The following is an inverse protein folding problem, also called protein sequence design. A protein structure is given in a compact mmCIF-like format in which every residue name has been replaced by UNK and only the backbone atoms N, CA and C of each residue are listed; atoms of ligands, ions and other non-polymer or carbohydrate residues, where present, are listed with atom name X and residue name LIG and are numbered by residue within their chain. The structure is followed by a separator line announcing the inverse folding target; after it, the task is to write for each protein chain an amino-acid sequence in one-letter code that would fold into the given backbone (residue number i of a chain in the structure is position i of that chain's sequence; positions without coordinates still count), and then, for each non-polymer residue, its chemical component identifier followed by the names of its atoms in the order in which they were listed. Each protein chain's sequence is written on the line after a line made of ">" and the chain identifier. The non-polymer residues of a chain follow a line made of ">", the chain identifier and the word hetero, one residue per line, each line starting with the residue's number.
data_IF_187954530228
#
_entry.id   IF_187954530228
#
_cell.length_a   1.000
_cell.length_b   1.000
_cell.length_c   1.000
_cell.angle_alpha   90.00
_cell.angle_beta   90.00
_cell.angle_gamma   90.00
#
_symmetry.space_group_name_H-M   'P 1'
#
loop_
_entity.id
_entity.type
_entity.pdbx_description
1 polymer ?
#
# COMPACT_ATOMS: atom_id res chain seq x y z
N UNK A 1 1.65 9.69 26.08
CA UNK A 1 1.82 8.36 25.97
C UNK A 1 -0.11 8.45 26.15
N UNK A 2 -0.58 7.38 25.46
CA UNK A 2 -1.64 7.22 25.36
C UNK A 2 -2.76 6.60 26.80
N UNK A 3 -3.60 7.61 27.31
CA UNK A 3 -4.68 7.09 28.87
C UNK A 3 -5.85 6.55 28.55
N UNK A 4 -5.14 4.89 28.10
CA UNK A 4 -6.33 4.18 28.06
C UNK A 4 -5.98 2.48 27.28
N UNK A 5 -6.42 1.70 27.20
CA UNK A 5 -6.15 0.30 26.34
C UNK A 5 -5.65 0.31 25.40
N UNK A 6 -4.42 -0.30 24.83
CA UNK A 6 -4.17 -0.46 23.64
C UNK A 6 -3.86 -2.08 23.59
N UNK A 7 -4.82 -2.17 22.21
CA UNK A 7 -4.76 -3.36 21.60
C UNK A 7 -3.84 -3.62 20.29
N UNK A 8 -3.14 -3.95 20.38
CA UNK A 8 -1.93 -4.43 19.28
C UNK A 8 -2.83 -5.90 19.07
N UNK A 9 -3.00 -6.25 17.27
CA UNK A 9 -3.49 -6.63 16.06
C UNK A 9 -2.12 -7.20 16.11
N UNK A 10 -1.90 -8.65 16.61
CA UNK A 10 -0.76 -9.48 16.31
C UNK A 10 -1.52 -11.06 15.65
N UNK A 11 -2.26 -10.96 14.86
CA UNK A 11 -3.12 -12.06 13.89
C UNK A 11 -1.92 -12.65 13.10
N UNK A 12 -1.27 -14.15 13.14
CA UNK A 12 -0.70 -14.30 12.17
C UNK A 12 -1.40 -15.56 11.22
N UNK A 13 -0.57 -15.57 9.95
CA UNK A 13 -1.33 -16.55 8.70
C UNK A 13 -1.65 -15.95 7.42
N UNK A 14 -1.23 -17.10 6.86
CA UNK A 14 -1.89 -16.43 5.37
C UNK A 14 -2.17 -17.78 4.80
N UNK A 15 -3.48 -17.55 3.49
CA UNK A 15 -3.31 -18.87 3.00
C UNK A 15 -3.49 -18.15 1.48
N UNK A 16 -3.24 -19.34 0.30
CA UNK A 16 -3.82 -18.81 -0.94
C UNK A 16 -4.20 -19.66 -1.93
N UNK A 17 -4.85 -19.09 -2.71
CA UNK A 17 -5.04 -19.79 -3.96
C UNK A 17 -5.00 -19.65 -4.94
N UNK A 18 -4.13 -20.76 -6.28
CA UNK A 18 -4.22 -19.79 -7.14
C UNK A 18 -4.43 -20.51 -8.57
N UNK A 19 -5.28 -19.87 -9.41
CA UNK A 19 -6.01 -19.86 -10.63
C UNK A 19 -5.18 -19.17 -11.67
N UNK A 20 -4.82 -20.42 -12.75
CA UNK A 20 -4.07 -20.08 -14.02
C UNK A 20 -4.55 -19.17 -14.40
N UNK A 21 -5.84 -18.83 -14.94
CA UNK A 21 -6.54 -17.34 -15.61
C UNK A 21 -6.74 -16.31 -14.62
N UNK A 22 -6.92 -16.52 -13.24
CA UNK A 22 -7.34 -14.68 -12.59
C UNK A 22 -6.02 -14.83 -11.79
N UNK A 23 -4.75 -15.52 -11.77
CA UNK A 23 -3.72 -14.97 -10.36
C UNK A 23 -3.65 -15.67 -9.61
N UNK A 24 -3.24 -15.43 -8.63
CA UNK A 24 -3.11 -15.65 -7.18
C UNK A 24 -4.48 -14.88 -6.17
N UNK A 25 -5.23 -15.15 -5.29
CA UNK A 25 -6.00 -15.07 -4.33
C UNK A 25 -5.27 -15.10 -2.82
N UNK A 26 -4.83 -14.52 -2.42
CA UNK A 26 -3.96 -14.10 -0.97
C UNK A 26 -4.88 -13.75 0.07
N UNK A 27 -5.00 -14.34 1.21
CA UNK A 27 -5.56 -13.80 2.47
C UNK A 27 -4.31 -14.20 3.13
N UNK A 28 -4.71 -12.78 3.96
CA UNK A 28 -3.12 -12.28 4.85
C UNK A 28 -4.19 -11.82 6.41
N UNK A 29 -3.78 -12.57 7.65
CA UNK A 29 -3.74 -11.84 8.58
C UNK A 29 -3.30 -10.60 9.05
N UNK A 30 -4.27 -9.69 9.35
CA UNK A 30 -4.26 -8.30 9.96
C UNK A 30 -2.75 -8.05 10.30
N UNK A 31 -2.40 -8.94 11.47
CA UNK A 31 -0.80 -8.91 12.41
C UNK A 31 0.60 -8.88 11.29
N UNK A 32 0.28 -9.87 10.39
CA UNK A 32 1.04 -10.02 9.61
C UNK A 32 2.25 -8.32 9.33
N UNK A 33 3.86 -8.78 9.30
CA UNK A 33 4.43 -7.29 9.49
C UNK A 33 4.41 -7.30 7.02
N UNK A 34 4.39 -5.89 6.99
CA UNK A 34 4.19 -5.76 5.43
C UNK A 34 5.29 -6.22 4.62
N UNK A 35 5.86 -5.66 4.87
CA UNK A 35 7.53 -5.96 3.99
C UNK A 35 8.07 -7.09 4.10
N UNK A 36 7.96 -8.15 5.06
CA UNK A 36 8.03 -9.47 5.14
C UNK A 36 6.43 -9.98 3.99
N UNK A 37 5.91 -9.86 4.22
CA UNK A 37 4.24 -10.42 3.17
C UNK A 37 5.04 -10.30 2.13
N UNK A 38 5.29 -8.97 1.57
CA UNK A 38 5.84 -7.98 0.17
C UNK A 38 6.73 -9.34 -0.25
N UNK A 39 7.65 -9.40 0.86
CA UNK A 39 9.17 -10.24 0.44
C UNK A 39 9.02 -11.29 -0.08
N UNK A 40 7.31 -12.52 1.06
CA UNK A 40 7.27 -13.25 0.55
C UNK A 40 6.32 -14.35 -0.58
N UNK A 41 5.67 -13.15 -1.00
CA UNK A 41 4.86 -12.73 -2.31
C UNK A 41 5.40 -12.98 -3.29
N UNK A 42 6.63 -12.08 -3.52
CA UNK A 42 7.61 -11.98 -4.61
C UNK A 42 7.99 -13.55 -4.60
N UNK A 43 8.92 -14.10 -4.06
CA UNK A 43 9.18 -15.07 -3.87
C UNK A 43 8.69 -16.25 -4.32
N UNK A 44 7.55 -16.26 -3.98
CA UNK A 44 5.84 -17.40 -4.52
C UNK A 44 5.94 -17.10 -6.51
N UNK A 45 6.29 -15.87 -6.55
CA UNK A 45 6.39 -15.83 -8.00
C UNK A 45 5.03 -15.04 -8.19
N UNK A 46 4.35 -13.79 -7.47
CA UNK A 46 3.46 -12.99 -7.57
C UNK A 46 3.98 -11.68 -7.87
N UNK A 47 3.29 -10.69 -8.42
CA UNK A 47 3.33 -9.28 -8.68
C UNK A 47 2.81 -8.68 -8.05
N UNK A 48 3.11 -6.98 -7.88
CA UNK A 48 1.44 -6.33 -8.05
C UNK A 48 2.07 -5.44 -6.28
N UNK A 49 3.12 -5.87 -5.63
CA UNK A 49 3.33 -5.43 -4.34
C UNK A 49 4.63 -4.77 -4.30
N UNK A 50 5.52 -4.97 -5.31
CA UNK A 50 6.93 -4.95 -5.21
C UNK A 50 7.16 -3.09 -5.11
N UNK A 51 6.59 -2.45 -5.57
CA UNK A 51 6.63 -0.94 -5.02
C UNK A 51 6.78 -0.67 -3.96
N UNK A 52 5.87 -0.94 -3.00
CA UNK A 52 5.19 -1.01 -1.45
C UNK A 52 6.08 -1.45 -0.89
N UNK A 53 7.15 -1.94 -1.67
CA UNK A 53 8.22 -3.05 -0.42
C UNK A 53 9.28 -1.57 0.84
N UNK A 54 9.24 -2.27 2.12
CA UNK A 54 9.88 -1.32 2.69
C UNK A 54 9.14 -0.40 3.42
N UNK A 55 8.10 -0.55 3.36
CA UNK A 55 6.72 0.22 4.21
C UNK A 55 6.46 -0.29 5.35
N UNK A 56 6.62 0.20 6.62
CA UNK A 56 6.71 -0.28 7.79
C UNK A 56 5.07 -0.44 8.20
N UNK A 57 4.67 -1.24 9.06
CA UNK A 57 3.54 -1.31 9.69
C UNK A 57 3.20 -2.95 9.73
N UNK A 58 1.98 -3.18 9.16
CA UNK A 58 1.45 -4.26 9.19
C UNK A 58 0.10 -4.47 7.83
N UNK A 59 -0.17 -5.77 7.29
CA UNK A 59 -0.96 -6.17 6.12
C UNK A 59 -2.53 -5.12 6.75
N UNK A 60 -2.97 -5.17 7.81
CA UNK A 60 -4.20 -4.84 8.75
C UNK A 60 -3.68 -3.05 8.44
N UNK A 61 -2.99 -2.75 7.91
CA UNK A 61 -2.98 -1.20 8.33
C UNK A 61 -2.96 -0.36 6.96
N UNK A 62 -2.57 -1.33 5.65
CA UNK A 62 -2.30 -0.76 4.21
C UNK A 62 -3.56 -0.66 3.98
N UNK A 63 -4.86 -1.04 3.84
CA UNK A 63 -6.12 -0.58 3.50
C UNK A 63 -6.80 0.85 3.94
N UNK A 64 -6.37 1.34 5.39
CA UNK A 64 -7.08 1.89 6.22
C UNK A 64 -6.67 3.34 5.48
N UNK A 65 -5.36 3.70 5.36
CA UNK A 65 -4.96 4.67 3.80
C UNK A 65 -4.81 4.64 2.68
N UNK A 66 -5.09 3.52 2.15
CA UNK A 66 -4.62 2.77 1.05
C UNK A 66 -3.29 3.51 0.44
N UNK A 67 -2.64 2.62 1.27
CA UNK A 67 -0.95 3.01 1.00
C UNK A 67 -0.60 2.68 -0.21
N UNK A 68 0.71 3.86 -0.91
CA UNK A 68 1.35 3.70 -2.19
C UNK A 68 2.31 3.95 -2.26
N UNK A 69 3.19 3.99 -3.07
CA UNK A 69 4.38 4.19 -3.14
C UNK A 69 4.69 3.32 -4.73
N UNK A 70 5.80 4.68 -5.32
CA UNK A 70 5.99 5.09 -6.79
C UNK A 70 4.78 4.30 -7.75
N UNK A 71 3.98 5.07 -7.54
CA UNK A 71 2.60 5.39 -8.80
C UNK A 71 1.83 4.25 -8.88
N UNK A 72 1.84 3.41 -7.63
CA UNK A 72 0.93 2.23 -7.55
C UNK A 72 0.37 2.43 -5.79
N UNK A 73 -0.57 2.09 -5.78
CA UNK A 73 -1.44 1.89 -4.14
C UNK A 73 -2.24 0.57 -4.20
N UNK A 74 -2.27 0.38 -2.69
CA UNK A 74 -2.85 -1.25 -3.17
C UNK A 74 -3.64 -1.53 -2.87
N UNK A 75 -5.16 -0.49 -3.17
CA UNK A 75 -6.37 -0.61 -3.68
C UNK A 75 -6.55 -1.30 -5.06
N UNK A 76 -5.67 -1.34 -6.15
CA UNK A 76 -4.93 -1.97 -7.46
C UNK A 76 -5.19 -3.53 -7.51
N UNK A 77 -4.81 -3.79 -6.15
CA UNK A 77 -4.47 -5.40 -5.66
C UNK A 77 -5.91 -6.00 -4.83
N UNK A 78 -6.32 -5.15 -4.06
CA UNK A 78 -7.29 -5.13 -2.69
C UNK A 78 -8.50 -6.34 -3.41
N UNK A 79 -8.71 -7.34 -3.62
CA UNK A 79 -10.16 -7.85 -3.57
C UNK A 79 -11.06 -7.69 -2.15
N UNK A 80 -10.66 -8.23 -1.39
CA UNK A 80 -11.34 -7.67 -0.52
C UNK A 80 -10.59 -7.40 1.34
N UNK A 81 -11.90 -7.28 2.35
CA UNK A 81 -11.03 -7.12 3.58
C UNK A 81 -12.33 -7.33 4.43
N UNK A 82 -11.62 -8.02 5.36
CA UNK A 82 -13.05 -8.67 6.32
C UNK A 82 -12.57 -7.97 7.40
N UNK A 83 -13.35 -7.37 8.44
CA UNK A 83 -13.37 -6.62 9.50
C UNK A 83 -14.29 -6.95 10.71
N UNK A 84 -13.91 -6.60 11.44
CA UNK A 84 -15.28 -6.64 13.14
C UNK A 84 -15.61 -5.19 13.11
N UNK A 85 -17.64 -5.05 12.69
CA UNK A 85 -17.58 -4.24 13.04
C UNK A 85 -18.29 -3.69 14.31
N UNK A 86 -17.32 -2.99 15.45
CA UNK A 86 -17.70 -2.84 16.36
C UNK A 86 -18.86 -2.03 17.12
N UNK A 87 -19.63 -1.25 15.79
CA UNK A 87 -21.42 -1.09 16.04
C UNK A 87 -22.37 -2.06 16.03
N UNK A 88 -21.75 -2.65 14.91
CA UNK A 88 -22.80 -3.90 14.67
C UNK A 88 -22.86 -4.93 15.89
N UNK A 89 -21.34 -5.54 16.33
CA UNK A 89 -20.92 -5.96 16.96
C UNK A 89 -20.70 -8.02 16.10
N UNK A 90 -20.26 -7.23 14.94
CA UNK A 90 -20.78 -8.33 13.46
C UNK A 90 -19.56 -8.39 12.56
N UNK A 91 -18.75 -9.17 12.33
CA UNK A 91 -18.28 -9.54 11.20
C UNK A 91 -18.62 -8.60 9.91
N UNK A 92 -18.04 -7.90 9.06
CA UNK A 92 -18.15 -7.41 8.39
C UNK A 92 -16.81 -7.67 6.90
N UNK A 93 -17.73 -7.91 5.72
CA UNK A 93 -16.27 -8.25 4.72
C UNK A 93 -17.03 -6.91 3.67
N UNK A 94 -16.16 -6.02 3.36
CA UNK A 94 -15.86 -5.07 2.23
C UNK A 94 -15.21 -5.96 0.77
N UNK A 95 -15.98 -5.57 -0.19
CA UNK A 95 -15.49 -5.83 -1.36
C UNK A 95 -14.31 -4.54 -1.90
N UNK A 96 -13.09 -4.51 -2.95
CA UNK A 96 -12.89 -3.41 -3.54
C UNK A 96 -13.25 -2.21 -3.61
N UNK A 97 -14.64 -2.44 -4.12
CA UNK A 97 -15.32 -1.11 -4.08
C UNK A 97 -16.06 -0.21 -2.97
N UNK A 98 -16.26 -1.39 -2.15
CA UNK A 98 -16.58 -0.72 -0.69
C UNK A 98 -16.56 -0.42 0.06
N UNK A 99 -14.72 -0.26 0.02
CA UNK A 99 -13.64 0.38 0.77
C UNK A 99 -13.82 1.48 0.40
N UNK A 100 -14.44 1.96 -0.63
CA UNK A 100 -14.33 3.60 -0.93
C UNK A 100 -12.81 4.02 -1.14
N UNK A 101 -11.94 3.63 -2.00
CA UNK A 101 -10.61 3.68 -1.80
C UNK A 101 -10.14 4.99 -2.48
N UNK A 102 -9.66 5.76 -2.03
CA UNK A 102 -9.27 7.26 -3.03
C UNK A 102 -7.90 7.78 -2.43
N UNK A 103 -7.16 8.96 -3.15
CA UNK A 103 -5.84 8.54 -2.34
C UNK A 103 -5.78 8.50 -0.59
N UNK A 104 -4.73 8.34 -0.35
CA UNK A 104 -4.42 8.28 1.26
C UNK A 104 -6.02 7.99 1.91
N UNK A 105 -6.81 7.51 1.24
CA UNK A 105 -8.44 6.96 2.06
C UNK A 105 -8.70 6.11 1.89
N UNK A 106 -9.63 5.84 2.96
CA UNK A 106 -11.05 4.46 2.85
C UNK A 106 -11.85 4.95 3.40
N UNK A 107 -12.95 3.86 3.24
CA UNK A 107 -14.12 4.06 4.61
C UNK A 107 -13.67 3.19 5.44
N UNK A 108 -12.51 3.16 5.82
CA UNK A 108 -11.92 2.57 7.06
C UNK A 108 -11.45 3.94 7.88
N UNK A 109 -11.01 4.23 6.97
CA UNK A 109 -9.99 5.73 7.50
C UNK A 109 -11.43 6.94 7.64
N UNK A 110 -12.40 6.82 6.94
CA UNK A 110 -13.22 7.93 7.01
C UNK A 110 -14.00 7.66 8.17
N UNK A 111 -14.41 6.26 9.18
CA UNK A 111 -15.08 6.04 10.27
C UNK A 111 -13.84 5.49 11.11
N UNK A 112 -13.20 5.86 11.83
CA UNK A 112 -12.37 6.42 12.77
C UNK A 112 -12.71 5.33 14.23
N UNK A 113 -12.28 4.13 14.53
CA UNK A 113 -12.56 3.12 15.44
C UNK A 113 -13.90 2.02 15.36
N UNK A 114 -14.35 2.51 13.97
CA UNK A 114 -15.16 1.24 13.78
C UNK A 114 -14.85 0.20 13.40
N UNK A 115 -14.23 -0.47 12.54
CA UNK A 115 -13.61 -1.14 12.45
C UNK A 115 -12.16 -1.67 12.54
N UNK A 116 -11.93 -3.32 12.55
CA UNK A 116 -11.00 -3.50 13.15
C UNK A 116 -10.88 -4.66 12.30
N UNK A 117 -9.97 -4.14 11.34
CA UNK A 117 -9.10 -5.33 10.26
C UNK A 117 -9.26 -6.91 10.92
N UNK A 118 -9.37 -7.49 10.46
CA UNK A 118 -9.17 -9.24 10.86
C UNK A 118 -8.05 -10.02 9.87
N UNK A 119 -8.34 -9.84 8.43
CA UNK A 119 -7.26 -10.13 7.44
C UNK A 119 -7.88 -8.96 6.39
N UNK A 120 -6.74 -9.27 5.16
CA UNK A 120 -6.70 -8.75 3.76
C UNK A 120 -6.99 -9.69 2.69
N UNK A 121 -7.93 -9.63 1.28
CA UNK A 121 -7.61 -10.54 0.10
C UNK A 121 -6.75 -9.77 -0.92
N UNK A 122 -5.94 -10.19 -1.30
CA UNK A 122 -4.92 -9.57 -2.25
C UNK A 122 -5.42 -10.71 -3.75
N UNK A 123 -5.72 -10.07 -4.45
CA UNK A 123 -5.93 -10.08 -6.06
C UNK A 123 -4.93 -10.22 -7.12
N UNK A 124 -3.11 -11.04 -6.88
CA UNK A 124 -2.26 -11.04 -7.59
C UNK A 124 -2.15 -11.37 -8.50
N UNK A 125 -0.93 -10.82 -9.55
CA UNK A 125 -1.17 -11.68 -10.50
C UNK A 125 0.04 -12.74 -10.94
N UNK A 126 -0.03 -13.83 -10.93
CA UNK A 126 1.53 -14.48 -11.93
C UNK A 126 2.21 -14.31 -12.13
N UNK A 127 3.65 -14.70 -11.90
CA UNK A 127 4.78 -14.02 -12.69
C UNK A 127 5.79 -13.65 -12.02
N UNK A 128 7.22 -12.99 -12.64
CA UNK A 128 8.34 -12.40 -12.32
C UNK A 128 8.51 -10.78 -12.75
N UNK A 129 7.09 -10.43 -13.51
CA UNK A 129 7.55 -9.15 -14.35
C UNK A 129 6.80 -7.67 -13.42
N UNK A 130 7.18 -7.33 -13.03
CA UNK A 130 6.29 -5.84 -12.57
C UNK A 130 5.45 -5.19 -12.52
N UNK A 131 4.51 -4.72 -12.52
CA UNK A 131 3.49 -3.41 -12.77
C UNK A 131 4.76 -2.47 -13.59
N UNK A 132 4.13 -2.05 -14.90
CA UNK A 132 4.44 -0.85 -15.26
C UNK A 132 5.02 0.14 -14.38
N UNK A 133 6.28 0.63 -14.62
CA UNK A 133 7.31 1.98 -14.08
C UNK A 133 7.10 3.13 -14.04
N UNK A 134 5.60 3.34 -13.73
CA UNK A 134 5.32 4.88 -13.88
C UNK A 134 5.88 5.95 -13.15
N UNK A 135 6.55 5.74 -11.90
CA UNK A 135 7.24 6.91 -11.51
C UNK A 135 8.34 7.22 -11.95
N UNK A 136 9.23 8.46 -12.22
CA UNK A 136 10.31 9.08 -12.96
C UNK A 136 11.55 8.53 -12.02
N UNK A 137 11.82 8.50 -10.87
CA UNK A 137 12.81 8.40 -10.20
C UNK A 137 12.96 7.17 -9.80
N UNK A 138 12.33 5.97 -9.90
CA UNK A 138 12.68 4.76 -10.02
C UNK A 138 12.99 4.22 -11.34
N UNK A 139 12.04 4.65 -12.08
CA UNK A 139 12.53 4.38 -13.72
C UNK A 139 13.93 4.66 -14.30
N UNK A 140 14.14 6.02 -13.66
CA UNK A 140 15.87 7.00 -13.66
C UNK A 140 16.87 5.85 -13.10
N UNK A 141 16.59 5.54 -11.64
CA UNK A 141 16.98 4.38 -10.88
C UNK A 141 17.32 2.89 -11.87
N UNK A 142 16.41 2.45 -11.73
CA UNK A 142 16.52 1.29 -12.89
C UNK A 142 17.14 1.26 -14.45
N UNK A 143 17.10 2.77 -14.38
CA UNK A 143 17.95 2.57 -16.14
C UNK A 143 16.99 2.55 -17.28
N UNK A 144 15.48 2.55 -16.96
CA UNK A 144 14.95 2.07 -17.91
C UNK A 144 13.64 3.65 -18.20
N UNK A 145 13.22 3.30 -19.45
CA UNK A 145 11.60 3.76 -19.75
C UNK A 145 10.62 3.81 -19.04
N UNK A 146 9.56 5.05 -18.72
CA UNK A 146 8.33 4.84 -18.56
C UNK A 146 7.67 3.50 -18.73
N UNK A 147 6.72 2.77 -18.17
CA UNK A 147 5.44 1.91 -18.59
C UNK A 147 6.46 0.97 -19.17
N UNK A 148 7.82 0.75 -18.59
CA UNK A 148 8.74 -0.60 -18.67
C UNK A 148 8.03 -1.12 -17.52
N UNK A 149 8.52 -2.70 -18.16
CA UNK A 149 8.41 -4.01 -16.87
C UNK A 149 9.73 -4.65 -16.85
N UNK A 150 10.36 -4.90 -15.42
CA UNK A 150 11.44 -5.27 -14.92
C UNK A 150 10.80 -6.51 -14.27
N UNK A 151 11.82 -7.01 -14.00
CA UNK A 151 11.59 -8.43 -12.79
C UNK A 151 11.24 -7.60 -11.07
N UNK A 152 10.21 -8.31 -10.59
CA UNK A 152 10.02 -7.59 -9.70
C UNK A 152 10.97 -7.93 -8.45
N UNK A 153 12.06 -8.98 -8.13
CA UNK A 153 13.15 -8.64 -7.85
C UNK A 153 14.02 -7.45 -7.61
N UNK A 154 14.09 -7.13 -9.02
CA UNK A 154 15.11 -5.66 -9.20
C UNK A 154 14.00 -4.32 -8.55
N UNK A 155 12.74 -4.39 -9.09
CA UNK A 155 12.22 -3.66 -8.59
C UNK A 155 12.04 -3.20 -7.39
N UNK A 156 12.05 -4.37 -6.35
CA UNK A 156 12.09 -4.61 -4.43
C UNK A 156 13.23 -3.90 -4.43
N UNK A 157 14.30 -4.33 -5.02
CA UNK A 157 16.56 -3.72 -4.41
C UNK A 157 16.69 -2.69 -4.48
N UNK A 158 15.45 -1.66 -5.87
CA UNK A 158 15.52 -0.59 -6.21
C UNK A 158 14.91 0.20 -5.17
N UNK A 159 13.58 -0.02 -5.13
CA UNK A 159 12.87 0.39 -4.05
C UNK A 159 13.49 0.74 -2.76
N UNK A 160 13.70 -0.28 -1.92
CA UNK A 160 14.59 -0.40 -0.93
C UNK A 160 15.57 0.82 -1.02
N UNK A 161 16.81 0.40 -1.88
CA UNK A 161 17.66 1.13 -1.88
C UNK A 161 17.15 2.41 -2.10
N UNK A 162 16.09 3.35 -2.86
CA UNK A 162 15.82 4.50 -3.02
C UNK A 162 15.30 4.84 -1.29
N UNK A 163 14.88 3.94 -0.93
CA UNK A 163 13.68 4.40 0.94
C UNK A 163 15.20 4.62 1.92
N UNK A 164 15.93 3.29 1.68
CA UNK A 164 17.23 3.40 2.71
C UNK A 164 17.85 5.14 2.31
N UNK A 165 18.34 5.54 1.15
CA UNK A 165 18.66 6.88 1.06
C UNK A 165 18.15 7.60 1.72
N UNK A 166 16.69 7.81 1.28
CA UNK A 166 15.93 8.60 2.08
C UNK A 166 15.30 8.99 3.62
N UNK A 167 16.42 7.45 4.61
CA UNK A 167 16.23 7.55 5.97
C UNK A 167 14.34 6.88 6.14
N UNK A 168 13.97 6.35 4.86
CA UNK A 168 12.31 5.65 5.15
C UNK A 168 12.34 4.23 5.38
N UNK A 169 13.30 3.61 5.47
CA UNK A 169 13.60 2.57 5.70
C UNK A 169 14.04 1.57 7.30
N UNK A 170 13.22 1.57 8.00
CA UNK A 170 13.50 1.34 9.41
C UNK A 170 15.03 0.28 9.79
N UNK A 171 15.83 1.24 10.64
CA UNK A 171 17.10 0.73 10.79
C UNK A 171 16.67 0.55 12.22
N UNK A 172 17.25 -0.40 13.46
CA UNK A 172 17.22 -0.07 14.32
C UNK A 172 18.55 0.28 14.98
N UNK A 173 19.41 0.75 14.65
CA UNK A 173 21.12 1.04 14.41
C UNK A 173 21.47 2.89 14.24
N UNK A 174 19.95 3.22 13.62
CA UNK A 174 20.05 4.76 12.78
C UNK A 174 18.68 5.24 13.07
N UNK A 175 18.49 6.38 14.26
CA UNK A 175 17.54 7.01 14.46
C UNK A 175 16.67 8.05 13.69
N UNK A 176 17.36 8.25 12.72
CA UNK A 176 17.28 9.33 11.43
C UNK A 176 16.24 8.15 10.84
N UNK A 177 16.21 6.92 11.10
CA UNK A 177 15.64 6.06 9.59
C UNK A 177 14.27 5.89 10.63
N UNK A 178 13.68 5.99 11.59
CA UNK A 178 12.28 5.99 12.61
C UNK A 178 11.52 6.93 12.11
N UNK A 179 11.28 7.18 11.20
CA UNK A 179 10.29 7.80 10.10
C UNK A 179 9.43 7.60 9.95
N UNK A 180 7.98 8.34 9.61
CA UNK A 180 6.81 7.43 9.25
C UNK A 180 6.24 8.07 7.82
N UNK A 181 7.15 8.31 7.15
CA UNK A 181 7.06 8.97 6.13
C UNK A 181 7.17 10.94 5.61
N UNK A 182 6.35 10.70 4.62
CA UNK A 182 6.51 12.43 4.68
C UNK A 182 5.27 13.03 5.12
N UNK A 183 5.48 13.66 6.47
CA UNK A 183 4.79 14.21 6.96
C UNK A 183 2.91 14.91 6.65
N UNK A 184 3.23 15.87 5.14
CA UNK A 184 2.39 16.13 4.48
C UNK A 184 1.33 15.06 3.77
N UNK A 185 0.38 15.53 3.49
CA UNK A 185 -0.22 14.42 2.55
C UNK A 185 -0.48 15.44 1.50
N UNK A 186 -0.60 15.36 -0.12
CA UNK A 186 -0.86 16.27 -0.55
C UNK A 186 -2.37 16.75 -0.79
N UNK A 187 -2.44 17.79 -1.21
CA UNK A 187 -3.75 18.80 -0.69
C UNK A 187 -4.27 18.32 -1.81
N UNK A 188 -5.61 18.19 -2.22
CA UNK A 188 -7.01 17.99 -3.06
C UNK A 188 -7.32 19.16 -3.31
N UNK A 189 -7.18 19.87 -4.57
CA UNK A 189 -7.73 20.92 -4.44
C UNK A 189 -8.66 21.29 -5.82
N UNK A 190 -9.59 22.05 -5.95
CA UNK A 190 -10.55 22.29 -6.63
C UNK A 190 -9.89 23.06 -7.96
N UNK A 191 -10.42 22.80 -9.11
CA UNK A 191 -9.58 23.75 -10.16
C UNK A 191 -9.38 25.22 -10.29
N UNK A 192 -10.69 26.19 -9.73
CA UNK A 192 -9.92 27.21 -8.84
C UNK A 192 -8.73 27.18 -8.28
N UNK A 193 -8.69 26.77 -6.92
CA UNK A 193 -7.64 26.95 -6.30
C UNK A 193 -5.96 26.11 -6.86
N UNK A 194 -6.04 25.15 -7.61
CA UNK A 194 -5.17 25.06 -8.52
C UNK A 194 -4.63 25.50 -9.37
N UNK A 195 -5.81 26.22 -10.06
CA UNK A 195 -5.27 27.92 -11.04
C UNK A 195 -4.29 28.78 -10.50
N UNK A 196 -4.19 28.90 -8.73
CA UNK A 196 -3.53 30.02 -8.14
C UNK A 196 -2.12 29.39 -7.95
N UNK A 197 -2.31 28.08 -7.98
CA UNK A 197 -0.49 27.39 -7.57
C UNK A 197 0.75 28.27 -8.99
N UNK A 198 1.60 28.52 -8.57
CA UNK A 198 2.86 28.75 -8.95
C UNK A 198 2.66 28.02 -10.26
N UNK A 199 3.20 27.91 -11.63
CA UNK A 199 2.74 27.38 -12.92
C UNK A 199 3.93 26.03 -12.98
N UNK A 200 4.97 26.07 -12.28
CA UNK A 200 5.79 25.22 -12.05
C UNK A 200 5.80 23.92 -11.25
N UNK A 201 4.61 24.45 -9.79
CA UNK A 201 4.34 23.09 -9.07
C UNK A 201 3.51 21.93 -9.52
N UNK A 202 4.47 20.99 -9.19
CA UNK A 202 3.83 19.70 -9.47
C UNK A 202 2.23 19.63 -9.25
N UNK A 203 1.80 19.02 -10.34
CA UNK A 203 0.35 18.73 -10.27
C UNK A 203 -0.12 17.12 -10.89
N UNK A 204 -1.41 16.11 -10.35
CA UNK A 204 -1.71 15.71 -10.81
C UNK A 204 -3.39 15.53 -10.66
N UNK A 205 -3.85 14.99 -11.62
CA UNK A 205 -5.53 15.36 -12.00
C UNK A 205 -5.71 13.77 -11.31
N UNK A 206 -6.46 14.55 -10.40
CA UNK A 206 -7.54 12.72 -9.66
C UNK A 206 -8.74 12.49 -10.90
N UNK A 207 -9.14 11.18 -11.12
CA UNK A 207 -10.23 10.64 -11.59
C UNK A 207 -11.49 11.28 -11.74
N UNK A 208 -11.79 11.87 -10.66
CA UNK A 208 -12.79 12.95 -10.72
C UNK A 208 -12.40 14.65 -10.79
N UNK A 209 -11.91 14.95 -11.85
CA UNK A 209 -10.56 16.29 -12.39
C UNK A 209 -10.25 16.94 -11.28
N UNK A 210 -10.11 16.95 -9.99
CA UNK A 210 -9.54 17.79 -9.06
C UNK A 210 -8.01 17.28 -9.07
#
# INVERSE_FOLDING_TARGET
>A
GFAGTVIHVETKGNSYHVDACSGGMITVAAGEDWDGFVAWILDKGFAGLETMSGIPGTVGGAPIQNIGAYGHEVSEVIARVRTWDRKAGAYKTFSNSECEFSYRSSVFKKYPGRYVIIDVTFQLRNGEMSLPITYKELASYLGVELEARVLVSDVRKAVLALRAAKGMLLDSNDHDTWSAGSFFVNPILSAEAAAKLPADAPRWIQDDGR
#
